data_IF_905742604464
#
_entry.id   IF_905742604464
#
_cell.length_a   1.000
_cell.length_b   1.000
_cell.length_c   1.000
_cell.angle_alpha   90.00
_cell.angle_beta   90.00
_cell.angle_gamma   90.00
#
_symmetry.space_group_name_H-M   'P 1'
#
loop_
_entity.id
_entity.type
_entity.pdbx_description
1 polymer ?
#
# COMPACT_ATOMS: atom_id res chain seq x y z
N UNK A 1 19.14 13.32 29.25
CA UNK A 1 19.22 12.35 30.15
C UNK A 1 18.26 11.20 28.97
N UNK A 2 19.00 9.91 28.88
CA UNK A 2 17.87 8.80 27.90
C UNK A 2 17.31 8.55 28.43
N UNK A 3 15.81 8.54 28.63
CA UNK A 3 14.93 7.90 29.52
C UNK A 3 15.16 6.27 29.51
N UNK A 4 15.01 5.25 30.17
CA UNK A 4 14.86 4.20 30.71
C UNK A 4 13.67 3.49 29.84
N UNK A 5 14.76 2.48 29.29
CA UNK A 5 14.03 1.16 28.53
C UNK A 5 12.34 0.87 29.17
N UNK A 6 11.33 0.63 28.35
CA UNK A 6 10.13 0.63 29.01
C UNK A 6 10.32 -1.35 29.41
N UNK A 7 9.60 -1.23 30.92
CA UNK A 7 9.67 -2.60 31.32
C UNK A 7 8.96 -3.94 30.36
N UNK A 8 8.68 -5.04 30.02
CA UNK A 8 8.73 -5.87 29.45
C UNK A 8 6.80 -5.71 29.90
N UNK A 9 6.26 -5.10 30.81
CA UNK A 9 5.11 -5.48 31.35
C UNK A 9 4.60 -3.69 31.08
N UNK A 10 4.95 -2.65 30.97
CA UNK A 10 4.67 -1.53 30.16
C UNK A 10 4.91 -1.52 28.67
N UNK A 11 5.73 -2.64 27.53
CA UNK A 11 5.83 -2.97 26.24
C UNK A 11 4.52 -3.38 26.14
N UNK A 12 4.19 -4.43 27.00
CA UNK A 12 3.00 -5.26 27.13
C UNK A 12 1.73 -4.60 26.75
N UNK A 13 1.63 -3.38 28.04
CA UNK A 13 0.50 -1.95 28.45
C UNK A 13 0.32 -1.19 27.05
N UNK A 14 1.61 -1.11 26.46
CA UNK A 14 1.34 -0.33 24.97
C UNK A 14 0.93 -0.45 24.15
N UNK A 15 0.86 -2.09 23.70
CA UNK A 15 0.27 -2.99 22.81
C UNK A 15 -1.13 -3.05 23.01
N UNK A 16 -1.01 -1.34 21.79
CA UNK A 16 -2.84 -1.65 21.42
C UNK A 16 -3.20 -0.04 21.49
N UNK A 17 -2.05 0.51 22.54
CA UNK A 17 -2.55 2.11 23.10
C UNK A 17 -1.67 3.18 22.49
N UNK A 18 -1.42 3.61 21.20
CA UNK A 18 -0.68 4.48 21.11
C UNK A 18 -0.23 6.05 21.89
N UNK A 19 0.46 6.17 21.99
CA UNK A 19 1.28 7.14 23.25
C UNK A 19 1.16 8.70 22.63
N UNK A 20 0.36 9.54 23.37
CA UNK A 20 0.40 10.92 22.77
C UNK A 20 1.05 11.10 21.49
N UNK A 21 2.72 10.77 21.94
CA UNK A 21 3.61 11.05 21.29
C UNK A 21 3.75 10.42 19.75
N UNK A 22 3.63 8.98 19.77
CA UNK A 22 3.07 8.01 18.92
C UNK A 22 1.84 8.54 17.80
N UNK A 23 1.16 9.39 18.68
CA UNK A 23 -0.47 9.60 17.78
C UNK A 23 0.31 10.94 16.91
N UNK A 24 0.88 12.14 17.98
CA UNK A 24 1.43 13.71 17.45
C UNK A 24 2.41 13.05 15.86
N UNK A 25 3.64 12.10 16.21
CA UNK A 25 4.41 11.54 15.51
C UNK A 25 3.65 10.90 13.95
N UNK A 26 2.81 10.41 14.22
CA UNK A 26 1.63 9.78 13.03
C UNK A 26 1.19 10.98 12.48
N UNK A 27 0.64 11.63 12.75
CA UNK A 27 -0.09 12.86 12.63
C UNK A 27 0.92 13.61 11.33
N UNK A 28 1.92 14.35 12.27
CA UNK A 28 3.08 15.12 11.54
C UNK A 28 3.12 14.52 10.07
N UNK A 29 3.63 13.07 10.08
CA UNK A 29 3.71 11.68 9.39
C UNK A 29 2.59 12.19 7.87
N UNK A 30 1.24 12.00 8.15
CA UNK A 30 0.18 12.00 7.64
C UNK A 30 0.29 13.39 6.63
N UNK A 31 0.38 13.93 7.42
CA UNK A 31 0.25 15.65 7.22
C UNK A 31 1.25 16.40 6.20
N UNK A 32 2.57 15.47 6.50
CA UNK A 32 3.63 15.40 5.22
C UNK A 32 3.44 15.22 4.16
N UNK A 33 2.29 14.01 3.53
CA UNK A 33 2.17 13.32 2.42
C UNK A 33 1.32 14.59 2.22
N UNK A 34 1.89 14.47 0.07
CA UNK A 34 1.07 15.02 -0.84
C UNK A 34 -0.10 15.15 -0.82
N UNK A 35 -0.94 16.49 -0.58
CA UNK A 35 -2.30 16.27 -0.94
C UNK A 35 -2.97 14.91 -1.33
N UNK A 36 -2.31 15.52 -2.74
CA UNK A 36 -3.46 14.50 -3.81
C UNK A 36 -3.17 13.14 -3.73
N UNK A 37 -1.97 12.60 -3.03
CA UNK A 37 -1.91 11.11 -2.96
C UNK A 37 -2.79 11.13 -1.34
N UNK A 38 -3.03 12.01 -0.26
CA UNK A 38 -3.65 11.53 0.88
C UNK A 38 -5.01 11.35 0.09
N UNK A 39 -5.84 12.86 -0.39
CA UNK A 39 -6.85 12.35 -1.09
C UNK A 39 -7.52 11.19 -2.18
N UNK A 40 -6.44 10.82 -3.24
CA UNK A 40 -6.64 9.31 -4.17
C UNK A 40 -6.24 8.40 -2.54
N UNK A 41 -5.98 8.10 -1.82
CA UNK A 41 -5.76 7.28 -1.28
C UNK A 41 -7.16 7.20 0.01
N UNK A 42 -8.22 8.24 0.04
CA UNK A 42 -9.00 7.98 0.96
C UNK A 42 -10.33 7.48 -0.36
N UNK A 43 -10.06 7.63 -1.85
CA UNK A 43 -11.35 7.09 -2.63
C UNK A 43 -10.82 5.39 -2.83
N UNK A 44 -11.88 4.85 -3.52
CA UNK A 44 -11.93 3.51 -3.92
C UNK A 44 -10.98 3.31 -4.93
N UNK A 45 -11.13 4.02 -6.07
CA UNK A 45 -10.57 4.14 -7.49
C UNK A 45 -8.81 4.56 -7.18
N UNK A 46 -8.79 6.08 -6.12
CA UNK A 46 -7.68 6.42 -6.09
C UNK A 46 -6.56 5.48 -5.08
N UNK A 47 -6.98 4.86 -4.29
CA UNK A 47 -6.43 3.57 -3.71
C UNK A 47 -5.94 2.73 -4.24
N UNK A 48 -6.17 2.30 -5.48
CA UNK A 48 -6.29 1.32 -6.09
C UNK A 48 -4.60 1.92 -6.65
N UNK A 49 -5.06 2.89 -7.45
CA UNK A 49 -3.87 3.82 -8.13
C UNK A 49 -2.57 3.86 -7.32
N UNK A 50 -2.70 4.74 -6.04
CA UNK A 50 -1.91 4.54 -5.33
C UNK A 50 -0.97 3.78 -4.90
N UNK A 51 -1.56 2.43 -4.58
CA UNK A 51 -1.28 0.69 -4.22
C UNK A 51 0.00 0.59 -5.84
N UNK A 52 -0.94 0.76 -6.62
CA UNK A 52 0.18 0.44 -8.54
C UNK A 52 1.28 1.29 -8.30
N UNK A 53 1.18 2.89 -8.07
CA UNK A 53 1.82 3.79 -8.03
C UNK A 53 3.15 3.46 -6.85
N UNK A 54 3.20 2.91 -5.77
CA UNK A 54 3.75 1.99 -4.87
C UNK A 54 4.66 0.71 -5.20
N UNK A 55 4.31 -0.14 -5.86
CA UNK A 55 4.29 -1.07 -6.71
C UNK A 55 5.36 -1.02 -7.87
N UNK A 56 5.09 0.17 -8.68
CA UNK A 56 5.99 0.41 -9.66
C UNK A 56 7.56 1.03 -9.03
N UNK A 57 8.20 -0.11 -9.77
CA UNK A 57 9.78 0.50 -9.54
C UNK A 57 10.16 1.99 -10.29
N UNK A 58 11.13 2.83 -9.25
CA UNK A 58 11.79 3.42 -9.82
C UNK A 58 12.72 3.23 -10.93
N UNK A 59 13.15 1.88 -11.31
CA UNK A 59 14.13 1.40 -12.03
C UNK A 59 13.25 1.44 -13.59
N UNK A 60 13.67 2.43 -14.50
CA UNK A 60 13.18 3.11 -15.46
C UNK A 60 12.99 1.65 -16.47
N UNK A 61 13.51 1.03 -16.79
CA UNK A 61 13.15 -0.43 -17.82
C UNK A 61 12.75 -1.36 -16.99
N UNK A 62 12.17 -1.46 -15.96
CA UNK A 62 11.05 -2.11 -15.44
C UNK A 62 9.69 -1.32 -15.65
N UNK A 63 9.93 -0.48 -14.80
CA UNK A 63 8.93 0.60 -15.20
C UNK A 63 8.19 0.07 -16.65
N UNK A 64 8.87 0.31 -17.72
CA UNK A 64 7.86 0.73 -19.18
C UNK A 64 6.92 -0.63 -19.43
N UNK A 65 7.76 -1.85 -18.94
CA UNK A 65 6.92 -3.08 -19.22
C UNK A 65 5.77 -2.96 -17.68
N UNK A 66 6.06 -2.71 -17.00
CA UNK A 66 4.77 -2.83 -16.06
C UNK A 66 3.48 -1.67 -16.40
N UNK A 67 3.39 -0.77 -16.81
CA UNK A 67 3.06 0.34 -17.22
C UNK A 67 2.33 -0.18 -19.02
N UNK A 68 3.18 -0.67 -19.50
CA UNK A 68 2.38 -1.39 -20.63
C UNK A 68 1.48 -2.36 -20.46
N UNK A 69 1.88 -3.26 -19.34
CA UNK A 69 0.82 -4.29 -18.50
C UNK A 69 -0.35 -3.74 -18.03
N UNK A 70 0.41 -2.40 -17.73
CA UNK A 70 -1.03 -1.87 -16.68
C UNK A 70 -2.04 -1.08 -17.17
N UNK A 71 -1.57 -0.81 -18.47
CA UNK A 71 -2.23 -0.29 -19.72
C UNK A 71 -3.19 -0.67 -20.38
N UNK A 72 -2.81 -2.26 -20.48
CA UNK A 72 -3.58 -3.11 -20.95
C UNK A 72 -4.51 -4.18 -20.47
N UNK A 73 -4.28 -4.17 -18.77
CA UNK A 73 -5.12 -5.00 -17.99
C UNK A 73 -5.70 -4.22 -17.01
N UNK A 74 -5.64 -2.51 -16.96
CA UNK A 74 -6.36 -1.82 -15.89
C UNK A 74 -7.38 -1.16 -16.45
N UNK A 75 -8.24 -0.61 -15.60
CA UNK A 75 -8.95 0.25 -15.79
C UNK A 75 -8.54 1.92 -16.21
N UNK A 76 -8.54 2.36 -18.08
CA UNK A 76 -7.52 3.28 -18.83
C UNK A 76 -7.30 4.38 -17.86
N UNK A 77 -8.65 4.72 -16.81
CA UNK A 77 -9.13 5.91 -15.88
C UNK A 77 -7.93 5.42 -14.66
N UNK A 78 -7.64 4.15 -14.20
CA UNK A 78 -6.44 3.88 -12.86
C UNK A 78 -5.16 4.16 -13.49
N UNK A 79 -5.23 3.95 -14.86
CA UNK A 79 -3.94 3.67 -15.36
C UNK A 79 -3.47 5.63 -15.63
N UNK A 80 -4.11 6.33 -15.99
CA UNK A 80 -3.44 7.56 -15.76
C UNK A 80 -3.17 8.60 -14.42
N UNK A 81 -4.66 7.98 -13.61
CA UNK A 81 -4.33 8.21 -11.87
C UNK A 81 -3.01 8.00 -11.39
N UNK A 82 -2.55 6.53 -11.87
CA UNK A 82 -1.42 5.91 -11.13
C UNK A 82 0.20 6.58 -11.82
N UNK A 83 -0.36 6.76 -13.22
CA UNK A 83 1.02 7.60 -13.82
C UNK A 83 1.19 9.25 -12.89
N UNK A 84 -0.09 9.71 -12.81
CA UNK A 84 0.36 11.24 -12.10
C UNK A 84 0.71 10.47 -10.48
N UNK A 85 0.39 9.79 -9.63
CA UNK A 85 0.50 9.28 -8.39
C UNK A 85 2.75 8.92 -8.13
N UNK A 86 2.61 8.34 -9.10
CA UNK A 86 4.03 7.40 -9.24
C UNK A 86 4.89 8.67 -9.27
N UNK A 87 4.95 9.49 -10.05
CA UNK A 87 5.72 10.97 -9.83
C UNK A 87 5.61 11.72 -7.84
N UNK A 88 4.56 11.25 -7.87
CA UNK A 88 4.88 11.95 -6.25
C UNK A 88 5.16 10.52 -5.35
N UNK A 89 4.91 9.16 -5.27
CA UNK A 89 5.91 8.41 -4.72
C UNK A 89 7.10 8.02 -5.00
N UNK A 90 7.67 8.86 -5.64
CA UNK A 90 9.00 8.88 -6.08
C UNK A 90 10.03 9.07 -5.23
N UNK A 91 9.19 10.65 -4.93
CA UNK A 91 9.57 11.84 -4.08
C UNK A 91 9.26 11.48 -2.29
N UNK A 92 8.66 10.37 -2.23
CA UNK A 92 8.49 9.58 -1.09
C UNK A 92 9.14 9.20 0.13
N UNK A 93 9.27 9.85 1.52
CA UNK A 93 10.17 8.85 2.12
C UNK A 93 9.61 7.83 2.25
N UNK A 94 10.35 6.59 2.67
CA UNK A 94 10.26 5.18 2.57
C UNK A 94 9.29 4.89 4.13
N UNK A 95 9.41 5.48 5.24
CA UNK A 95 8.84 5.81 6.14
C UNK A 95 7.40 6.72 6.44
N UNK A 96 6.79 7.33 5.12
CA UNK A 96 5.66 7.35 4.66
C UNK A 96 4.86 6.39 3.98
N UNK A 97 5.72 5.24 3.25
CA UNK A 97 4.72 4.66 2.41
C UNK A 97 3.31 4.10 3.26
N UNK A 98 3.96 3.22 3.95
CA UNK A 98 3.17 1.96 5.29
C UNK A 98 2.43 2.94 5.70
N UNK A 99 2.01 3.99 6.22
CA UNK A 99 0.57 5.03 6.82
C UNK A 99 -0.37 5.19 5.27
N UNK A 100 0.38 5.80 4.07
CA UNK A 100 -0.12 5.72 3.33
C UNK A 100 -0.88 4.47 2.72
N UNK A 101 -0.33 3.06 2.94
CA UNK A 101 -1.24 1.65 2.42
C UNK A 101 -2.10 1.86 3.16
N UNK A 102 -1.95 2.10 4.73
CA UNK A 102 -2.87 1.74 5.76
C UNK A 102 -4.11 2.63 5.41
N UNK A 103 -4.00 3.46 4.47
CA UNK A 103 -5.40 4.96 4.81
C UNK A 103 -5.82 4.08 3.12
N UNK A 104 -5.23 3.66 2.07
CA UNK A 104 -5.81 2.82 1.51
C UNK A 104 -6.50 1.74 1.45
N UNK A 105 -6.25 0.66 2.95
CA UNK A 105 -6.47 -0.16 3.09
C UNK A 105 -8.67 -0.29 3.63
N UNK A 106 -8.92 0.88 3.21
CA UNK A 106 -10.56 0.83 4.09
C UNK A 106 -11.45 1.60 2.81
N UNK A 107 -10.80 2.35 1.88
CA UNK A 107 -11.53 2.62 1.10
C UNK A 107 -11.65 1.24 -0.15
N UNK A 108 -10.21 0.55 -0.24
CA UNK A 108 -10.31 -0.76 -0.81
C UNK A 108 -11.62 -2.03 -0.94
N UNK A 109 -11.85 -1.61 0.91
CA UNK A 109 -13.20 -2.69 1.01
C UNK A 109 -14.40 -1.96 0.47
N UNK A 110 -14.63 -1.11 0.12
CA UNK A 110 -15.44 -0.78 -0.94
C UNK A 110 -15.70 -0.91 -2.11
N UNK A 111 -14.54 -1.81 -3.17
CA UNK A 111 -14.91 -2.33 -4.05
C UNK A 111 -15.57 -3.56 -4.23
N UNK A 112 -16.56 -3.49 -5.79
CA UNK A 112 -16.91 -4.24 -5.90
C UNK A 112 -16.05 -6.02 -5.79
N UNK A 113 -16.91 -7.42 -5.48
CA UNK A 113 -16.02 -8.21 -5.58
C UNK A 113 -14.97 -8.41 -6.80
N UNK A 114 -15.54 -8.16 -7.94
CA UNK A 114 -15.08 -8.11 -9.45
C UNK A 114 -14.01 -6.96 -9.51
N UNK A 115 -14.43 -5.95 -8.88
CA UNK A 115 -12.90 -4.90 -9.02
C UNK A 115 -11.72 -5.57 -8.10
N UNK A 116 -12.15 -5.67 -7.14
CA UNK A 116 -11.14 -6.68 -6.33
C UNK A 116 -10.42 -7.44 -6.32
N UNK A 117 -11.15 -8.31 -7.46
CA UNK A 117 -10.14 -9.73 -8.04
C UNK A 117 -9.02 -9.04 -9.34
N UNK A 118 -9.66 -8.46 -10.03
CA UNK A 118 -8.84 -7.59 -11.14
C UNK A 118 -8.07 -6.72 -10.74
N UNK A 119 -8.34 -5.75 -9.04
CA UNK A 119 -7.48 -5.07 -8.43
C UNK A 119 -6.07 -6.15 -8.26
N UNK A 120 -6.44 -7.27 -7.35
CA UNK A 120 -5.41 -8.28 -7.36
C UNK A 120 -4.53 -8.79 -7.53
N UNK A 121 -5.13 -9.23 -9.32
CA UNK A 121 -4.27 -9.92 -10.37
C UNK A 121 -3.35 -8.72 -10.91
N UNK A 122 -3.89 -7.20 -10.73
CA UNK A 122 -2.84 -6.39 -11.73
C UNK A 122 -1.66 -5.98 -10.11
N UNK A 123 -2.14 -6.17 -9.38
CA UNK A 123 -1.08 -5.79 -7.76
C UNK A 123 -0.18 -6.82 -7.59
N UNK A 124 -0.86 -8.16 -8.01
CA UNK A 124 0.29 -9.41 -8.12
C UNK A 124 1.36 -9.68 -9.61
N UNK A 125 0.95 -8.53 -10.47
CA UNK A 125 1.05 -8.95 -11.92
C UNK A 125 2.33 -7.82 -12.17
N UNK A 126 1.72 -6.70 -11.11
CA UNK A 126 3.14 -5.77 -11.54
C UNK A 126 4.11 -5.87 -10.33
N UNK A 127 3.91 -6.76 -9.17
CA UNK A 127 5.37 -6.88 -8.44
C UNK A 127 6.14 -8.22 -8.76
N UNK A 128 5.67 -9.01 -9.78
CA UNK A 128 6.41 -10.07 -10.58
C UNK A 128 7.16 -9.97 -11.83
N UNK A 129 7.06 -8.40 -11.87
CA UNK A 129 7.27 -8.04 -13.44
C UNK A 129 8.95 -7.68 -13.35
N UNK A 130 9.53 -7.90 -12.77
CA UNK A 130 11.06 -7.34 -12.65
C UNK A 130 11.80 -8.65 -12.20
N UNK A 131 11.03 -9.90 -12.11
CA UNK A 131 11.79 -11.08 -11.61
C UNK A 131 12.90 -11.12 -10.42
N UNK A 132 12.36 -9.48 -9.45
CA UNK A 132 13.33 -9.13 -8.41
C UNK A 132 12.14 -8.93 -7.32
N UNK A 133 11.52 -9.38 -6.87
CA UNK A 133 10.46 -8.68 -5.21
C UNK A 133 11.24 -8.64 -4.75
N UNK A 134 11.15 -7.00 -4.55
CA UNK A 134 11.61 -6.57 -3.06
C UNK A 134 11.18 -6.75 -2.04
N UNK A 135 11.66 -6.93 -0.79
CA UNK A 135 11.16 -7.22 0.07
C UNK A 135 9.88 -6.04 0.80
N UNK A 136 9.99 -4.69 0.01
CA UNK A 136 8.65 -3.86 0.54
C UNK A 136 7.67 -4.03 -1.05
N UNK A 137 7.76 -4.24 -1.78
CA UNK A 137 6.89 -4.97 -3.02
C UNK A 137 6.25 -6.34 -2.19
N UNK A 138 7.32 -7.41 -1.33
CA UNK A 138 6.20 -8.34 -1.03
C UNK A 138 5.57 -7.53 0.09
N UNK A 139 5.64 -7.14 1.07
CA UNK A 139 5.06 -7.09 2.55
C UNK A 139 4.03 -6.06 2.05
N UNK A 140 4.06 -5.20 1.19
CA UNK A 140 3.02 -4.51 0.36
C UNK A 140 1.62 -5.77 -0.10
N UNK A 141 2.06 -6.43 -0.86
CA UNK A 141 1.17 -7.34 -1.48
C UNK A 141 0.39 -7.98 -0.16
N UNK A 142 1.09 -8.61 0.95
CA UNK A 142 1.10 -9.45 1.75
C UNK A 142 0.35 -8.33 2.74
N UNK A 143 0.68 -7.47 3.17
CA UNK A 143 -0.24 -6.30 3.87
C UNK A 143 -1.80 -6.46 3.30
N UNK A 144 -1.54 -5.81 2.25
CA UNK A 144 -3.37 -5.67 1.28
C UNK A 144 -3.60 -6.91 1.41
N UNK A 145 -3.20 -8.04 0.18
CA UNK A 145 -4.14 -9.49 0.32
C UNK A 145 -4.39 -9.78 2.43
N UNK A 146 -4.06 -9.56 3.47
CA UNK A 146 -4.12 -10.22 4.38
C UNK A 146 -5.40 -9.09 4.62
N UNK A 147 -5.55 -8.39 4.45
CA UNK A 147 -6.52 -7.07 4.90
C UNK A 147 -7.95 -7.24 4.32
N UNK A 148 -7.64 -7.56 2.85
CA UNK A 148 -8.66 -7.28 1.81
C UNK A 148 -9.06 -8.59 1.67
N UNK A 149 -8.23 -10.14 1.56
CA UNK A 149 -9.06 -11.19 1.16
C UNK A 149 -9.93 -11.76 1.97
N UNK A 150 -10.11 -11.30 3.13
CA UNK A 150 -10.73 -12.12 4.33
C UNK A 150 -12.60 -11.24 4.17
N UNK A 151 -12.06 -10.17 3.51
CA UNK A 151 -13.53 -9.33 3.21
C UNK A 151 -14.15 -9.69 2.30
N UNK A 152 -12.98 -9.91 1.14
CA UNK A 152 -14.12 -10.18 -0.22
C UNK A 152 -14.16 -12.08 0.20
N UNK A 153 -14.11 -12.45 1.17
CA UNK A 153 -14.81 -14.32 1.37
C UNK A 153 -13.69 -15.33 1.01
N UNK A 154 -12.29 -14.98 0.28
CA UNK A 154 -11.31 -15.56 0.05
C UNK A 154 -10.59 -16.31 1.53
N UNK A 155 -10.79 -17.55 1.55
CA UNK A 155 -10.38 -18.22 2.36
C UNK A 155 -9.13 -18.58 2.22
N UNK A 156 -7.88 -18.29 2.98
CA UNK A 156 -6.28 -18.20 2.61
C UNK A 156 -6.17 -20.01 2.51
N UNK A 157 -5.99 -19.97 1.61
CA UNK A 157 -5.21 -21.67 1.05
C UNK A 157 -4.16 -21.64 2.15
N UNK A 158 -4.63 -22.61 3.20
CA UNK A 158 -3.37 -23.12 4.23
C UNK A 158 -3.11 -24.09 2.89
N UNK A 159 -1.51 -23.74 2.70
CA UNK A 159 -0.17 -24.53 2.02
C UNK A 159 -0.51 -25.52 3.16
N UNK A 160 -1.12 -26.77 3.00
CA UNK A 160 -1.14 -27.90 3.18
C UNK A 160 0.25 -28.74 2.91
N UNK A 161 1.34 -29.06 3.20
CA UNK A 161 2.43 -29.70 3.24
C UNK A 161 2.57 -31.09 2.84
#
# INVERSE_FOLDING_TARGET
EPQPAPSPEQAVEAIGKPTSQQIARSHELLESLPEALRKAAREPYGARGVIYALLLDADFTSCQRQFERLAAEADPAVYRSTIQLHKLTETLPRESRLPLVDICLAPLKDLSPEQYERFRENMHALAAADNRLSLFEWTLQKVVSHVLDPHFGRKRKRRTN
#
